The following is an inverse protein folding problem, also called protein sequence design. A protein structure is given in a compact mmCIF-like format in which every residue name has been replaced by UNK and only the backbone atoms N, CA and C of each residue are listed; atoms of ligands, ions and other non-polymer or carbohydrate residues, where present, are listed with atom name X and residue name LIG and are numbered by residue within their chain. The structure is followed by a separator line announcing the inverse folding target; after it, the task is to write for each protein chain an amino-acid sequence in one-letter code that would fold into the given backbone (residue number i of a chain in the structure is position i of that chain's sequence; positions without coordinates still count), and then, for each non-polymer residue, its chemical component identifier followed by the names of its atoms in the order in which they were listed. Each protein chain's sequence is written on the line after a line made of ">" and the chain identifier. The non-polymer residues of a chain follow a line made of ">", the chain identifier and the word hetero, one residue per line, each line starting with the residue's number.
data_IF_240566443567
#
_entry.id   IF_240566443567
#
_cell.length_a   1.000
_cell.length_b   1.000
_cell.length_c   1.000
_cell.angle_alpha   90.00
_cell.angle_beta   90.00
_cell.angle_gamma   90.00
#
_symmetry.space_group_name_H-M   'P 1'
#
loop_
_entity.id
_entity.type
_entity.pdbx_description
1 polymer ?
#
# COMPACT_ATOMS: atom_id res chain seq x y z
N UNK A 1 5.13 -0.47 -7.30
CA UNK A 1 6.14 -0.01 -8.29
C UNK A 1 7.27 -0.67 -8.30
N UNK A 2 7.72 0.39 -7.23
CA UNK A 2 9.23 -0.32 -6.69
C UNK A 2 9.95 -1.66 -6.78
N UNK A 3 9.08 -2.23 -5.85
CA UNK A 3 8.83 -3.82 -5.57
C UNK A 3 8.61 -4.73 -6.90
N UNK A 4 8.19 -4.34 -7.74
CA UNK A 4 7.31 -4.54 -8.95
C UNK A 4 8.89 -4.63 -9.94
N UNK A 5 10.08 -4.01 -9.74
CA UNK A 5 10.97 -3.98 -10.20
C UNK A 5 11.16 -2.54 -11.71
N UNK A 6 10.30 -1.91 -10.98
CA UNK A 6 10.08 -0.80 -12.13
C UNK A 6 11.34 0.37 -11.85
N UNK A 7 12.49 0.54 -10.82
CA UNK A 7 13.46 1.17 -10.84
C UNK A 7 14.27 1.49 -11.72
N UNK A 8 14.14 0.74 -12.69
CA UNK A 8 14.80 1.28 -14.12
C UNK A 8 14.19 1.97 -14.78
N UNK A 9 12.95 1.72 -14.75
CA UNK A 9 11.81 2.66 -15.95
C UNK A 9 11.85 4.04 -15.25
N UNK A 10 11.70 4.46 -13.99
CA UNK A 10 11.03 5.25 -13.69
C UNK A 10 12.80 6.24 -13.40
N UNK A 11 13.52 5.56 -12.98
CA UNK A 11 15.45 6.45 -13.02
C UNK A 11 15.30 6.52 -14.86
N UNK A 12 14.71 5.77 -16.39
CA UNK A 12 14.99 6.60 -17.17
C UNK A 12 14.16 7.50 -17.49
N UNK A 13 13.39 7.79 -16.79
CA UNK A 13 12.29 8.64 -17.06
C UNK A 13 12.98 9.66 -16.32
N UNK A 14 13.33 10.05 -15.18
CA UNK A 14 13.87 10.82 -14.41
C UNK A 14 14.90 11.79 -15.23
N UNK A 15 15.54 11.20 -15.94
CA UNK A 15 17.33 11.70 -16.76
C UNK A 15 16.38 12.46 -18.10
N UNK A 16 15.27 12.02 -18.47
CA UNK A 16 14.90 12.89 -19.78
C UNK A 16 13.89 14.05 -19.09
N UNK A 17 13.13 14.13 -17.92
CA UNK A 17 12.49 15.10 -17.19
C UNK A 17 13.53 16.48 -17.08
N UNK A 18 13.18 17.70 -16.58
CA UNK A 18 13.98 18.61 -16.39
C UNK A 18 14.77 18.59 -15.03
N UNK A 19 15.38 19.08 -14.48
CA UNK A 19 16.66 19.13 -13.25
C UNK A 19 15.43 18.99 -11.94
N UNK A 20 15.88 18.01 -10.94
CA UNK A 20 15.17 17.93 -9.75
C UNK A 20 14.89 19.70 -9.55
N UNK A 21 15.71 20.18 -9.16
CA UNK A 21 15.49 22.08 -8.83
C UNK A 21 14.87 22.81 -9.66
N UNK A 22 14.47 22.27 -11.13
CA UNK A 22 13.74 23.06 -11.63
C UNK A 22 11.82 22.44 -11.99
N UNK A 23 11.33 21.54 -10.90
CA UNK A 23 10.07 21.07 -10.99
C UNK A 23 9.51 20.72 -9.48
N UNK A 24 8.20 20.81 -9.35
CA UNK A 24 7.82 19.79 -8.07
C UNK A 24 7.51 18.55 -8.29
N UNK A 25 8.02 17.95 -7.27
CA UNK A 25 8.00 16.35 -7.46
C UNK A 25 7.21 15.98 -5.99
N UNK A 26 6.31 15.14 -6.22
CA UNK A 26 5.56 14.50 -4.92
C UNK A 26 5.73 13.09 -5.40
N UNK A 27 6.02 12.68 -4.05
CA UNK A 27 6.40 10.87 -3.99
C UNK A 27 5.74 10.14 -2.73
N UNK A 28 4.64 9.70 -3.25
CA UNK A 28 3.21 9.37 -2.08
C UNK A 28 3.94 7.08 -2.13
N UNK A 29 3.91 6.97 -0.72
CA UNK A 29 4.63 5.60 -0.82
C UNK A 29 3.66 5.01 0.49
N UNK A 30 3.33 4.01 0.45
CA UNK A 30 2.56 3.15 1.71
C UNK A 30 3.65 2.17 2.91
N UNK A 31 5.22 2.19 1.86
CA UNK A 31 6.18 1.88 2.81
C UNK A 31 7.26 2.63 2.39
N UNK A 32 8.32 3.07 3.67
CA UNK A 32 9.34 4.08 3.58
C UNK A 32 10.53 3.24 3.39
N UNK A 33 10.60 1.99 2.44
CA UNK A 33 11.91 1.17 2.31
C UNK A 33 13.24 1.83 2.06
N UNK A 34 14.18 1.97 2.23
CA UNK A 34 15.69 2.26 1.75
C UNK A 34 15.73 3.13 0.67
N UNK A 35 14.95 2.35 -0.60
CA UNK A 35 15.28 2.23 -1.73
C UNK A 35 14.57 3.46 -2.20
N UNK A 36 13.51 3.52 -1.69
CA UNK A 36 12.24 4.88 -1.99
C UNK A 36 13.02 5.68 -1.48
N UNK A 37 13.68 5.71 -0.37
CA UNK A 37 14.00 6.95 0.26
C UNK A 37 15.71 7.08 -0.36
N UNK A 38 16.09 6.81 -0.97
CA UNK A 38 17.24 7.04 -1.88
C UNK A 38 16.73 7.45 -3.39
N UNK A 39 16.00 7.40 -3.92
CA UNK A 39 14.58 8.02 -4.99
C UNK A 39 14.17 9.15 -4.44
N UNK A 40 13.87 9.10 -3.23
CA UNK A 40 12.97 10.79 -2.65
C UNK A 40 14.75 11.43 -3.42
N UNK A 41 15.57 11.15 -1.82
CA UNK A 41 16.82 11.83 -2.13
C UNK A 41 16.94 12.43 -3.20
N UNK A 42 17.12 11.84 -4.20
CA UNK A 42 17.67 12.17 -5.71
C UNK A 42 17.28 12.96 -6.42
N UNK A 43 15.97 12.80 -6.27
CA UNK A 43 15.03 13.18 -7.35
C UNK A 43 13.94 14.78 -6.89
N UNK A 44 14.37 14.73 -5.30
CA UNK A 44 13.66 16.07 -4.46
C UNK A 44 14.71 17.17 -4.61
N UNK A 45 13.65 18.49 -4.49
CA UNK A 45 14.34 19.10 -4.03
C UNK A 45 13.80 20.35 -2.47
N UNK A 46 14.57 19.84 -1.38
CA UNK A 46 14.09 20.46 -0.23
C UNK A 46 12.71 19.81 0.13
N UNK A 47 12.86 18.95 0.10
CA UNK A 47 11.74 18.36 0.67
C UNK A 47 10.58 18.27 1.27
N UNK A 48 9.57 18.49 1.91
CA UNK A 48 8.99 18.22 2.87
C UNK A 48 8.89 17.01 3.09
N UNK A 49 9.42 16.62 4.67
CA UNK A 49 9.16 14.80 4.69
C UNK A 49 7.15 14.72 6.17
N UNK A 50 6.19 14.41 5.06
CA UNK A 50 5.28 14.03 5.82
C UNK A 50 5.25 12.47 6.29
N UNK A 51 5.28 12.34 6.98
CA UNK A 51 4.89 10.53 7.37
C UNK A 51 3.90 10.54 8.65
N UNK A 52 2.48 10.11 8.09
CA UNK A 52 1.58 9.80 8.74
C UNK A 52 1.85 8.64 9.55
N UNK A 53 2.24 8.38 10.42
CA UNK A 53 2.62 7.08 11.61
C UNK A 53 0.48 6.74 11.47
N UNK A 54 0.11 5.56 11.22
CA UNK A 54 -1.06 5.43 11.77
C UNK A 54 -1.29 5.28 13.35
N UNK A 55 -2.21 6.52 13.68
CA UNK A 55 -1.83 6.72 15.27
C UNK A 55 -2.25 5.48 16.03
N UNK A 56 -3.36 4.90 15.01
CA UNK A 56 -3.64 3.25 15.79
C UNK A 56 -3.05 2.24 14.94
N UNK A 57 -2.61 0.92 15.01
CA UNK A 57 -2.15 -0.08 14.15
C UNK A 57 -3.99 -0.13 13.75
N UNK A 58 -4.26 -0.83 12.48
CA UNK A 58 -5.83 -0.53 11.84
C UNK A 58 -6.66 -1.56 12.61
N UNK A 59 -5.85 -2.69 13.29
CA UNK A 59 -6.49 -3.41 13.40
C UNK A 59 -7.65 -3.16 14.78
N UNK A 60 -8.00 -2.37 15.52
CA UNK A 60 -8.97 -2.34 16.90
C UNK A 60 -10.54 -2.17 15.99
N UNK A 61 -10.65 -2.10 15.10
CA UNK A 61 -12.15 -1.83 14.11
C UNK A 61 -12.28 -3.00 13.17
N UNK A 62 -11.41 -3.83 13.13
CA UNK A 62 -11.44 -4.68 12.57
C UNK A 62 -11.51 -6.27 13.87
N UNK A 63 -12.77 -6.39 13.66
CA UNK A 63 -13.33 -7.99 14.05
C UNK A 63 -12.70 -8.85 13.33
N UNK A 64 -11.88 -9.43 13.49
CA UNK A 64 -11.22 -10.89 12.94
C UNK A 64 -11.67 -12.37 13.88
N UNK A 65 -12.57 -13.24 13.31
CA UNK A 65 -12.79 -14.83 13.64
C UNK A 65 -12.04 -15.59 12.71
N UNK A 66 -11.56 -16.70 13.21
CA UNK A 66 -11.23 -17.74 12.90
C UNK A 66 -11.95 -19.36 12.81
N UNK A 67 -12.52 -19.93 11.62
CA UNK A 67 -13.10 -20.93 11.71
C UNK A 67 -12.00 -22.38 11.06
N UNK A 68 -12.06 -23.24 11.81
CA UNK A 68 -11.53 -24.71 11.37
C UNK A 68 -12.27 -25.98 10.29
N UNK A 69 -13.46 -25.24 8.67
CA UNK A 69 -13.84 -26.27 8.54
C UNK A 69 -13.26 -27.13 7.75
N UNK A 70 -13.06 -28.39 7.48
CA UNK A 70 -12.63 -29.34 5.88
C UNK A 70 -12.50 -28.83 5.11
N UNK A 71 -11.95 -28.63 3.50
CA UNK A 71 -12.31 -28.16 2.57
C UNK A 71 -13.65 -28.07 1.88
N UNK A 72 -14.59 -29.67 2.08
CA UNK A 72 -15.30 -29.79 1.63
C UNK A 72 -16.66 -28.66 2.14
N UNK A 73 -16.62 -28.51 3.41
CA UNK A 73 -17.72 -27.62 4.71
C UNK A 73 -17.19 -26.01 4.15
N UNK A 74 -16.18 -25.31 3.46
CA UNK A 74 -15.66 -24.57 3.76
C UNK A 74 -16.55 -23.44 2.53
N UNK A 75 -17.94 -24.17 1.84
CA UNK A 75 -18.75 -23.05 1.10
C UNK A 75 -19.94 -23.02 2.13
N UNK A 76 -20.00 -24.36 2.15
CA UNK A 76 -21.34 -24.20 3.19
C UNK A 76 -21.30 -23.38 4.59
N UNK A 77 -20.06 -23.67 5.06
CA UNK A 77 -19.73 -21.99 6.15
C UNK A 77 -20.29 -20.77 5.86
N UNK A 78 -19.38 -20.45 4.24
CA UNK A 78 -19.59 -19.31 3.90
C UNK A 78 -20.87 -18.85 3.46
N UNK A 79 -21.97 -19.99 3.45
CA UNK A 79 -23.44 -19.44 2.94
C UNK A 79 -24.12 -19.01 4.44
N UNK A 80 -23.55 -19.86 5.39
CA UNK A 80 -24.31 -19.43 6.94
C UNK A 80 -23.56 -18.00 7.58
N UNK A 81 -21.96 -17.27 6.94
CA UNK A 81 -21.63 -16.36 7.48
C UNK A 81 -22.62 -15.33 6.70
N UNK A 82 -22.60 -15.23 5.45
CA UNK A 82 -23.45 -14.33 4.67
C UNK A 82 -25.07 -14.23 5.28
N UNK A 83 -25.80 -15.42 5.46
CA UNK A 83 -26.76 -15.42 5.70
C UNK A 83 -27.15 -14.86 7.61
N UNK A 84 -26.44 -15.02 8.72
CA UNK A 84 -26.51 -14.59 9.48
C UNK A 84 -25.52 -12.88 9.67
N UNK A 85 -24.76 -12.48 8.69
CA UNK A 85 -24.01 -11.09 8.81
C UNK A 85 -24.85 -10.30 7.82
N UNK A 86 -25.83 -10.65 7.05
CA UNK A 86 -26.05 -10.10 5.63
C UNK A 86 -25.34 -8.90 5.32
N UNK A 87 -24.27 -8.48 5.33
CA UNK A 87 -23.20 -7.64 4.92
C UNK A 87 -23.82 -7.32 3.24
N UNK A 88 -24.05 -5.61 3.61
CA UNK A 88 -23.93 -5.08 2.45
C UNK A 88 -22.87 -4.77 1.34
N UNK A 89 -22.00 -5.20 1.77
CA UNK A 89 -20.71 -5.15 0.98
C UNK A 89 -19.82 -6.69 1.04
N UNK A 90 -19.12 -7.49 0.73
CA UNK A 90 -18.10 -8.31 1.26
C UNK A 90 -17.29 -8.38 -0.35
N UNK A 91 -16.15 -8.94 0.36
CA UNK A 91 -14.73 -9.25 -1.19
C UNK A 91 -14.63 -10.84 -1.26
#
# INVERSE_FOLDING_TARGET
>A
MYDLGFIKDIRWLFRRMPPANQRLNMLFSATLSYRVRELAFEQMNNAEYIEVEPEQKTGHRIKEELFYPSNEEKMRLLQTLIEEEWPDRAI
#
